data_IF_848564695019
#
_entry.id   IF_848564695019
#
_cell.length_a   1.000
_cell.length_b   1.000
_cell.length_c   1.000
_cell.angle_alpha   90.00
_cell.angle_beta   90.00
_cell.angle_gamma   90.00
#
_symmetry.space_group_name_H-M   'P 1'
#
loop_
_entity.id
_entity.type
_entity.pdbx_description
1 polymer ?
#
# COMPACT_ATOMS: atom_id res chain seq x y z
N UNK A 1 -31.40 -26.87 -6.13
CA UNK A 1 -30.65 -25.44 -6.18
C UNK A 1 -29.44 -25.92 -4.80
N UNK A 2 -30.23 -26.21 -3.77
CA UNK A 2 -29.34 -25.83 -2.87
C UNK A 2 -27.86 -27.12 -2.53
N UNK A 3 -28.54 -28.00 -3.10
CA UNK A 3 -27.35 -29.27 -3.26
C UNK A 3 -26.25 -29.02 -4.29
N UNK A 4 -26.51 -28.19 -5.36
CA UNK A 4 -25.41 -27.98 -6.60
C UNK A 4 -24.58 -27.13 -5.79
N UNK A 5 -25.29 -26.13 -5.02
CA UNK A 5 -24.06 -24.87 -4.66
C UNK A 5 -23.38 -26.01 -3.43
N UNK A 6 -24.12 -26.86 -2.42
CA UNK A 6 -22.98 -27.66 -1.69
C UNK A 6 -21.70 -28.45 -2.85
N UNK A 7 -21.83 -29.06 -3.90
CA UNK A 7 -21.19 -29.69 -4.45
C UNK A 7 -20.18 -28.56 -5.42
N UNK A 8 -20.90 -27.73 -5.38
CA UNK A 8 -19.82 -26.53 -6.07
C UNK A 8 -18.65 -26.18 -4.99
N UNK A 9 -19.20 -25.76 -3.57
CA UNK A 9 -18.66 -25.24 -2.59
C UNK A 9 -17.64 -26.12 -1.91
N UNK A 10 -17.73 -27.81 -1.78
CA UNK A 10 -17.36 -28.92 -1.32
C UNK A 10 -15.86 -29.04 -2.52
N UNK A 11 -16.42 -28.87 -3.90
CA UNK A 11 -15.41 -29.14 -4.93
C UNK A 11 -13.73 -28.19 -4.75
N UNK A 12 -14.46 -26.63 -4.79
CA UNK A 12 -13.76 -25.83 -4.76
C UNK A 12 -12.87 -25.82 -3.19
N UNK A 13 -13.30 -26.01 -2.18
CA UNK A 13 -12.68 -26.59 -0.56
C UNK A 13 -11.60 -27.44 -1.26
N UNK A 14 -11.51 -28.21 -2.17
CA UNK A 14 -10.20 -28.60 -2.70
C UNK A 14 -8.90 -27.76 -3.26
N UNK A 15 -9.01 -26.61 -3.64
CA UNK A 15 -8.32 -25.92 -3.65
C UNK A 15 -8.17 -24.71 -4.02
N UNK A 16 -8.95 -24.50 -3.30
CA UNK A 16 -9.13 -22.75 -2.74
C UNK A 16 -9.54 -22.20 -1.54
N UNK A 17 -9.24 -20.94 -0.77
CA UNK A 17 -9.84 -21.00 0.65
C UNK A 17 -11.15 -20.87 1.14
N UNK A 18 -11.56 -20.67 2.06
CA UNK A 18 -12.93 -20.62 2.34
C UNK A 18 -13.38 -19.38 1.75
N UNK A 19 -12.37 -18.21 1.81
CA UNK A 19 -13.57 -16.94 2.22
C UNK A 19 -13.11 -16.32 0.27
N UNK A 20 -12.36 -17.55 -0.62
CA UNK A 20 -12.79 -17.43 -1.85
C UNK A 20 -14.05 -18.05 -2.53
N UNK A 21 -14.07 -19.22 -1.59
CA UNK A 21 -15.81 -19.64 -1.92
C UNK A 21 -16.71 -19.09 -2.08
N UNK A 22 -17.02 -18.06 -0.65
CA UNK A 22 -17.86 -17.10 -0.50
C UNK A 22 -18.37 -15.59 -1.64
N UNK A 23 -16.82 -15.30 -2.14
CA UNK A 23 -16.90 -14.35 -3.25
C UNK A 23 -17.63 -15.35 -4.45
N UNK A 24 -17.16 -16.64 -4.61
CA UNK A 24 -18.01 -17.18 -5.55
C UNK A 24 -19.06 -17.84 -6.03
N UNK A 25 -19.74 -17.81 -4.44
CA UNK A 25 -20.82 -17.81 -3.86
C UNK A 25 -21.71 -16.52 -4.40
N UNK A 26 -21.31 -15.93 -3.44
CA UNK A 26 -22.01 -14.02 -4.19
C UNK A 26 -21.58 -13.94 -5.70
N UNK A 27 -20.95 -14.01 -6.62
CA UNK A 27 -20.69 -13.96 -8.19
C UNK A 27 -22.16 -14.68 -8.47
N UNK A 28 -21.95 -16.29 -8.41
CA UNK A 28 -23.48 -16.94 -8.96
C UNK A 28 -24.53 -16.06 -8.39
N UNK A 29 -24.73 -15.40 -7.09
CA UNK A 29 -26.45 -14.76 -6.35
C UNK A 29 -25.94 -13.94 -7.58
N UNK A 30 -25.02 -12.83 -7.54
CA UNK A 30 -25.03 -12.12 -8.71
C UNK A 30 -25.48 -11.97 -10.16
N UNK A 31 -24.80 -13.22 -11.11
CA UNK A 31 -25.24 -13.49 -11.91
C UNK A 31 -26.79 -14.07 -12.20
N UNK A 32 -27.55 -14.47 -10.89
CA UNK A 32 -28.85 -15.05 -11.03
C UNK A 32 -30.24 -13.70 -11.03
N UNK A 33 -29.39 -12.57 -9.62
CA UNK A 33 -30.18 -11.89 -10.02
C UNK A 33 -30.41 -10.99 -11.74
N UNK A 34 -29.40 -10.34 -12.36
CA UNK A 34 -29.05 -9.63 -13.47
C UNK A 34 -29.91 -10.47 -14.21
N UNK A 35 -30.08 -11.85 -14.40
CA UNK A 35 -31.46 -12.27 -15.12
C UNK A 35 -32.39 -12.87 -14.57
N UNK A 36 -32.91 -12.18 -13.32
CA UNK A 36 -33.92 -11.75 -13.03
C UNK A 36 -34.44 -12.97 -12.31
N UNK A 37 -33.48 -13.93 -11.58
CA UNK A 37 -33.47 -15.02 -10.77
C UNK A 37 -33.05 -14.52 -9.50
N UNK A 38 -34.11 -14.75 -7.78
CA UNK A 38 -33.65 -14.45 -6.83
C UNK A 38 -33.28 -15.58 -6.29
N UNK A 39 -32.05 -15.47 -6.31
CA UNK A 39 -30.87 -16.63 -5.42
C UNK A 39 -30.74 -16.47 -3.78
N UNK A 40 -31.49 -16.24 -2.91
CA UNK A 40 -31.98 -16.58 -1.58
C UNK A 40 -30.97 -17.53 -0.82
N UNK A 41 -28.91 -17.36 -1.28
CA UNK A 41 -28.33 -18.40 -0.36
C UNK A 41 -28.26 -17.81 1.18
N UNK A 42 -28.87 -16.90 1.32
CA UNK A 42 -28.81 -16.98 2.87
C UNK A 42 -30.04 -17.80 3.30
N UNK A 43 -30.89 -18.52 2.75
CA UNK A 43 -32.07 -19.31 3.17
C UNK A 43 -31.33 -20.93 3.43
N UNK A 44 -30.07 -21.03 2.60
CA UNK A 44 -29.38 -22.44 2.86
C UNK A 44 -28.92 -22.96 3.88
N UNK A 45 -29.55 -23.21 5.24
CA UNK A 45 -28.99 -23.53 6.29
C UNK A 45 -27.77 -24.76 6.22
N UNK A 46 -27.91 -25.28 5.41
CA UNK A 46 -26.63 -26.91 5.26
C UNK A 46 -25.84 -26.55 4.34
N UNK A 47 -25.85 -25.78 2.97
CA UNK A 47 -25.23 -24.77 2.67
C UNK A 47 -23.74 -23.76 3.63
N UNK A 48 -24.67 -23.40 4.92
CA UNK A 48 -24.01 -22.16 5.69
C UNK A 48 -22.98 -23.72 6.94
N UNK A 49 -23.76 -24.64 7.01
CA UNK A 49 -22.97 -25.24 8.04
C UNK A 49 -21.64 -26.36 7.50
N UNK A 50 -22.04 -26.16 5.42
CA UNK A 50 -20.98 -27.12 5.31
C UNK A 50 -19.49 -26.20 4.56
N UNK A 51 -20.45 -24.66 4.56
CA UNK A 51 -19.03 -23.54 4.47
C UNK A 51 -18.22 -23.64 5.73
N UNK A 52 -19.18 -23.62 6.81
CA UNK A 52 -18.67 -23.45 8.50
C UNK A 52 -17.39 -24.69 8.63
N UNK A 53 -17.89 -25.91 8.29
CA UNK A 53 -17.04 -27.16 8.18
C UNK A 53 -15.94 -26.99 7.38
N UNK A 54 -16.11 -26.77 6.35
CA UNK A 54 -14.89 -26.27 5.31
C UNK A 54 -13.61 -25.12 6.06
N UNK A 55 -14.28 -24.41 6.92
CA UNK A 55 -13.56 -23.03 7.49
C UNK A 55 -12.88 -23.59 8.52
N UNK A 56 -13.42 -24.50 9.21
CA UNK A 56 -12.88 -25.69 10.72
C UNK A 56 -11.78 -26.62 9.66
N UNK A 57 -12.21 -27.59 9.01
CA UNK A 57 -11.18 -28.44 8.49
C UNK A 57 -10.35 -27.62 7.95
N UNK A 58 -10.28 -26.45 6.85
CA UNK A 58 -9.28 -26.05 6.19
C UNK A 58 -8.30 -24.96 6.90
N UNK A 59 -8.70 -24.28 8.09
CA UNK A 59 -8.15 -23.23 9.05
C UNK A 59 -8.44 -22.26 7.90
N UNK A 60 -8.22 -21.03 8.80
CA UNK A 60 -7.96 -19.96 8.81
C UNK A 60 -6.32 -19.39 8.66
N UNK A 61 -5.63 -19.77 6.80
CA UNK A 61 -4.66 -19.47 6.83
C UNK A 61 -4.33 -17.97 6.58
N UNK A 62 -4.41 -17.04 7.93
CA UNK A 62 -4.08 -15.47 7.84
C UNK A 62 -3.05 -15.39 7.71
N UNK A 63 -2.01 -15.41 6.81
CA UNK A 63 -1.11 -14.64 6.33
C UNK A 63 -1.06 -13.20 7.25
N UNK A 64 -0.22 -13.29 8.36
CA UNK A 64 0.04 -12.14 8.96
C UNK A 64 1.51 -10.84 8.93
N UNK A 65 0.71 -10.33 8.06
CA UNK A 65 1.43 -9.16 7.74
C UNK A 65 2.47 -8.17 8.91
N UNK A 66 3.35 -8.59 9.33
CA UNK A 66 4.11 -7.98 10.22
C UNK A 66 4.17 -6.49 10.09
N UNK A 67 3.80 -5.43 10.32
CA UNK A 67 4.31 -3.87 10.55
C UNK A 67 5.47 -3.44 10.29
N UNK A 68 5.88 -2.28 9.34
CA UNK A 68 6.65 -2.07 9.80
C UNK A 68 7.14 -1.07 10.89
N UNK A 69 8.31 -1.49 11.51
CA UNK A 69 8.42 -0.30 12.93
C UNK A 69 9.84 0.46 12.60
N UNK A 70 9.71 1.24 13.90
CA UNK A 70 11.13 2.04 13.54
C UNK A 70 12.34 1.87 13.30
N UNK A 71 12.61 -0.07 14.31
CA UNK A 71 13.91 -0.24 13.92
C UNK A 71 14.12 -0.51 12.35
N UNK A 72 13.29 -1.31 11.12
CA UNK A 72 13.58 -0.97 10.16
C UNK A 72 13.69 0.46 9.40
N UNK A 73 12.88 1.65 9.62
CA UNK A 73 13.21 2.57 9.60
C UNK A 73 14.82 3.10 9.78
N UNK A 74 15.44 2.68 11.06
CA UNK A 74 16.56 2.87 11.52
C UNK A 74 17.77 2.45 10.28
N UNK A 75 17.33 0.90 9.76
CA UNK A 75 18.28 -0.14 9.20
C UNK A 75 17.99 0.65 7.84
N UNK A 76 16.78 1.02 6.96
CA UNK A 76 16.84 1.72 6.08
C UNK A 76 17.86 2.97 5.84
N UNK A 77 17.71 3.97 6.85
CA UNK A 77 18.39 5.27 6.79
C UNK A 77 19.40 4.37 6.67
N UNK A 78 20.35 3.79 7.45
CA UNK A 78 21.96 3.17 7.83
C UNK A 78 22.01 2.73 6.33
N UNK A 79 21.53 2.01 5.68
CA UNK A 79 21.58 1.38 4.48
C UNK A 79 21.79 2.24 3.22
N UNK A 80 20.85 3.11 2.92
CA UNK A 80 20.42 3.89 2.38
C UNK A 80 21.49 5.28 2.25
N UNK A 81 21.83 5.13 3.66
CA UNK A 81 23.11 6.48 3.40
C UNK A 81 24.35 5.71 4.32
N UNK A 82 24.45 4.77 3.69
CA UNK A 82 25.90 3.97 4.01
C UNK A 82 27.24 4.79 2.94
N UNK A 83 27.02 5.34 2.61
CA UNK A 83 27.65 6.75 0.77
C UNK A 83 27.96 7.66 1.50
N UNK A 84 29.08 8.26 1.70
CA UNK A 84 29.14 9.95 2.13
C UNK A 84 27.89 10.86 1.13
N UNK A 85 27.79 10.60 0.12
CA UNK A 85 26.86 11.10 -0.32
C UNK A 85 25.63 10.26 -1.14
N UNK A 86 24.67 9.80 -0.80
CA UNK A 86 23.52 9.32 -1.31
C UNK A 86 23.13 9.35 -2.86
N UNK A 87 22.91 8.67 -3.42
CA UNK A 87 22.18 9.06 -5.28
C UNK A 87 20.92 9.73 -5.04
N UNK A 88 20.52 9.72 -6.03
CA UNK A 88 19.46 10.44 -6.36
C UNK A 88 18.20 9.73 -6.12
N UNK A 89 18.35 8.32 -6.64
CA UNK A 89 17.26 7.26 -6.21
C UNK A 89 17.31 6.64 -5.05
N UNK A 90 18.48 6.88 -3.95
CA UNK A 90 18.86 6.11 -3.01
C UNK A 90 17.70 7.46 -2.19
N UNK A 91 18.04 8.92 -2.25
CA UNK A 91 17.50 9.92 -1.52
C UNK A 91 15.60 9.71 -1.81
N UNK A 92 15.31 9.25 -3.17
CA UNK A 92 14.05 9.44 -3.58
C UNK A 92 13.60 7.87 -2.71
N UNK A 93 14.21 7.30 -2.50
CA UNK A 93 13.55 5.97 -1.59
C UNK A 93 13.54 6.06 -0.47
N UNK A 94 14.22 6.58 0.46
CA UNK A 94 14.44 7.06 1.67
C UNK A 94 13.12 7.94 1.70
N UNK A 95 12.82 8.97 0.91
CA UNK A 95 11.55 10.41 1.01
C UNK A 95 10.30 9.11 0.71
N UNK A 96 10.34 8.56 -0.09
CA UNK A 96 8.96 7.63 -0.08
C UNK A 96 8.89 6.95 0.95
N UNK A 97 9.90 5.91 1.43
CA UNK A 97 9.63 5.41 2.53
C UNK A 97 9.69 6.09 4.02
N UNK A 98 10.01 6.99 4.35
CA UNK A 98 9.44 8.39 5.36
C UNK A 98 7.78 8.48 5.27
N UNK A 99 7.95 9.46 3.95
CA UNK A 99 6.49 10.16 3.93
C UNK A 99 5.46 8.99 3.74
N UNK A 100 6.02 7.44 3.36
CA UNK A 100 4.40 6.59 3.65
C UNK A 100 4.52 6.31 5.23
N UNK A 101 5.66 5.76 5.97
CA UNK A 101 5.66 5.66 6.88
C UNK A 101 5.27 6.63 8.08
N UNK A 102 5.39 7.96 8.14
CA UNK A 102 4.48 8.80 8.74
C UNK A 102 3.51 9.20 8.23
N UNK A 103 3.01 9.26 7.03
CA UNK A 103 1.78 9.75 6.96
C UNK A 103 1.10 7.95 6.67
N UNK A 104 1.32 7.11 7.13
CA UNK A 104 0.33 6.16 7.25
C UNK A 104 -0.47 5.94 5.34
N UNK A 105 0.51 6.01 4.52
CA UNK A 105 -0.33 6.27 3.30
C UNK A 105 -0.17 4.79 3.03
N UNK A 106 -0.93 4.02 2.11
CA UNK A 106 -0.76 3.02 1.30
C UNK A 106 0.29 2.89 0.12
N UNK A 107 0.89 2.49 -0.06
CA UNK A 107 1.83 2.39 -1.20
C UNK A 107 1.31 3.08 -2.25
N UNK A 108 0.27 2.11 -2.61
CA UNK A 108 -0.80 2.36 -4.34
C UNK A 108 -1.55 4.03 -4.04
N UNK A 109 -0.84 4.82 -2.86
CA UNK A 109 -1.86 5.94 -2.91
C UNK A 109 -0.45 7.40 -3.59
N UNK A 110 0.73 6.36 -3.27
CA UNK A 110 2.27 7.30 -4.00
C UNK A 110 3.03 7.12 -4.80
N UNK A 111 2.32 5.89 -5.10
CA UNK A 111 3.12 5.43 -6.52
C UNK A 111 2.32 4.83 -7.62
N UNK A 112 2.89 4.63 -8.92
CA UNK A 112 2.35 4.66 -10.28
C UNK A 112 1.81 3.39 -10.23
N UNK A 113 0.60 3.10 -10.40
CA UNK A 113 0.28 1.73 -11.00
C UNK A 113 -0.11 1.41 -12.60
N UNK A 114 0.39 2.28 -13.52
CA UNK A 114 0.62 2.38 -15.01
C UNK A 114 0.96 3.06 -15.42
N UNK A 115 0.73 4.09 -16.59
CA UNK A 115 1.16 5.28 -17.14
C UNK A 115 0.89 6.41 -16.40
N UNK A 116 1.75 7.20 -16.04
CA UNK A 116 2.17 8.13 -15.07
C UNK A 116 0.59 9.07 -15.81
N UNK A 117 -0.44 9.55 -14.72
CA UNK A 117 -1.79 10.60 -15.03
C UNK A 117 -1.68 11.61 -13.59
N UNK A 118 -1.25 12.86 -13.95
CA UNK A 118 -1.16 13.87 -13.04
C UNK A 118 -2.96 14.09 -11.99
N UNK A 119 -3.76 13.65 -12.88
CA UNK A 119 -5.02 13.86 -12.41
C UNK A 119 -6.08 12.91 -11.16
N UNK A 120 -5.18 11.58 -11.13
CA UNK A 120 -5.19 10.59 -10.17
C UNK A 120 -3.91 10.21 -10.02
N UNK A 121 -2.66 10.48 -9.88
CA UNK A 121 -1.30 9.77 -8.90
C UNK A 121 -0.68 11.44 -8.60
N UNK A 122 0.08 10.98 -7.41
CA UNK A 122 0.39 11.90 -6.69
C UNK A 122 2.02 12.80 -7.65
N UNK A 123 1.93 13.64 -7.25
CA UNK A 123 2.48 14.80 -7.81
C UNK A 123 2.96 16.00 -6.72
N UNK A 124 4.35 16.47 -7.70
CA UNK A 124 4.64 17.67 -6.62
C UNK A 124 4.13 19.00 -6.26
N UNK A 125 3.21 19.34 -7.51
CA UNK A 125 2.27 20.04 -7.07
C UNK A 125 1.36 20.13 -5.99
N UNK A 126 1.21 18.37 -5.68
CA UNK A 126 0.40 18.11 -4.17
C UNK A 126 1.32 18.42 -2.89
N UNK A 127 2.43 19.04 -3.13
CA UNK A 127 3.27 19.04 -1.58
C UNK A 127 3.12 20.22 -1.35
N UNK A 128 3.12 20.88 -0.15
CA UNK A 128 3.06 22.23 0.43
C UNK A 128 3.79 21.68 1.46
N UNK A 129 4.87 22.97 1.79
CA UNK A 129 5.69 23.49 2.86
C UNK A 129 4.91 24.72 3.42
N UNK A 130 4.71 24.56 4.41
CA UNK A 130 4.47 25.59 5.61
C UNK A 130 5.42 25.53 6.55
N UNK A 131 5.45 27.13 7.12
CA UNK A 131 6.05 27.38 8.66
C UNK A 131 4.90 27.66 9.21
N UNK A 132 5.20 26.98 11.08
CA UNK A 132 3.87 27.08 12.01
C UNK A 132 4.77 28.33 12.26
N UNK A 133 3.32 28.88 12.99
CA UNK A 133 3.14 30.38 12.92
C UNK A 133 3.83 30.83 14.34
N UNK A 134 5.12 31.36 14.73
CA UNK A 134 5.77 32.73 15.72
C UNK A 134 6.92 31.49 16.34
N UNK A 135 8.22 32.13 16.57
CA UNK A 135 9.01 31.27 17.37
C UNK A 135 10.35 30.08 17.14
N UNK A 136 9.56 29.23 16.61
CA UNK A 136 9.85 27.79 16.35
C UNK A 136 10.30 27.76 14.26
N UNK A 137 11.27 27.57 14.28
CA UNK A 137 11.80 27.18 12.43
C UNK A 137 10.81 25.64 11.95
N UNK A 138 9.69 25.38 12.71
CA UNK A 138 9.00 23.84 12.94
C UNK A 138 8.25 24.12 11.59
N UNK A 139 9.04 22.96 10.33
CA UNK A 139 8.10 23.26 8.99
C UNK A 139 6.54 21.89 9.18
N UNK A 140 5.89 21.98 8.86
CA UNK A 140 4.89 20.78 8.50
C UNK A 140 4.61 20.94 6.77
N UNK A 141 4.61 19.54 6.18
CA UNK A 141 4.51 19.10 4.75
C UNK A 141 2.58 18.79 4.98
N UNK A 142 2.05 19.12 3.84
CA UNK A 142 0.44 18.90 3.52
C UNK A 142 1.09 17.99 2.45
N UNK A 143 0.26 17.29 2.26
CA UNK A 143 -0.04 15.96 0.94
C UNK A 143 -1.15 16.23 0.82
N UNK A 144 -1.87 16.49 -0.65
CA UNK A 144 -2.55 16.29 -1.17
C UNK A 144 -2.90 14.43 -1.71
N UNK A 145 -3.85 13.79 -1.59
CA UNK A 145 -4.14 12.28 -1.88
C UNK A 145 -5.07 12.40 -2.98
N UNK A 146 -4.91 12.41 -4.22
CA UNK A 146 -6.09 12.38 -5.16
C UNK A 146 -7.13 11.54 -4.97
N UNK A 147 -6.60 10.51 -4.86
CA UNK A 147 -8.19 9.43 -4.47
C UNK A 147 -7.79 8.35 -3.62
N UNK A 148 -8.44 9.07 -2.34
CA UNK A 148 -7.98 8.24 -1.20
C UNK A 148 -8.93 6.41 -1.18
N UNK A 149 -8.10 5.58 -1.18
CA UNK A 149 -8.71 4.66 -1.12
C UNK A 149 -9.42 3.74 -0.15
N UNK A 150 -9.48 4.62 1.04
CA UNK A 150 -9.98 4.41 2.11
C UNK A 150 -11.22 5.12 1.96
N UNK A 151 -11.85 5.83 0.91
CA UNK A 151 -12.68 6.37 1.02
C UNK A 151 -13.69 5.23 -0.31
N UNK A 152 -14.52 4.83 -0.12
CA UNK A 152 -15.42 4.28 -0.82
C UNK A 152 -15.85 5.18 -2.34
N UNK A 153 -15.90 6.12 -2.04
CA UNK A 153 -16.16 7.24 -3.26
C UNK A 153 -14.50 7.45 -3.76
N UNK A 154 -13.65 7.33 -3.35
CA UNK A 154 -12.28 7.85 -3.65
C UNK A 154 -12.20 8.95 -3.59
N UNK A 155 -12.44 10.12 -2.37
CA UNK A 155 -12.33 11.46 -2.19
C UNK A 155 -11.38 11.70 -2.06
N UNK A 156 -10.82 13.11 -2.29
CA UNK A 156 -9.45 13.24 -1.52
C UNK A 156 -9.32 13.71 -0.35
N UNK A 157 -7.65 13.52 0.03
CA UNK A 157 -7.69 13.31 1.35
C UNK A 157 -6.56 14.08 1.38
N UNK A 158 -5.86 15.01 2.23
CA UNK A 158 -4.85 15.90 2.69
C UNK A 158 -4.65 15.54 4.20
N UNK A 159 -3.13 14.81 4.06
CA UNK A 159 -2.13 14.42 4.91
C UNK A 159 -1.66 15.55 5.93
N UNK A 160 -0.91 15.60 6.96
CA UNK A 160 -0.25 16.73 7.50
C UNK A 160 1.00 16.26 8.51
N UNK A 161 1.86 16.19 8.09
CA UNK A 161 2.85 15.65 8.27
C UNK A 161 4.24 16.81 9.06
N UNK A 162 4.29 16.96 10.15
CA UNK A 162 4.73 17.83 10.75
C UNK A 162 6.61 17.60 10.62
N UNK A 163 7.43 18.38 10.63
CA UNK A 163 8.70 18.06 10.78
C UNK A 163 9.37 17.57 12.34
N UNK A 164 10.57 16.95 12.61
CA UNK A 164 11.08 16.35 13.98
C UNK A 164 12.17 16.54 13.81
N UNK A 165 13.12 17.07 14.69
CA UNK A 165 14.50 17.35 15.07
C UNK A 165 15.51 15.97 14.76
N UNK A 166 14.69 14.82 14.65
CA UNK A 166 15.22 13.91 14.61
C UNK A 166 16.06 13.34 13.18
N UNK A 167 17.22 12.84 13.54
CA UNK A 167 17.58 11.69 12.19
C UNK A 167 16.69 11.62 10.83
N UNK A 168 15.66 10.99 11.46
CA UNK A 168 14.67 10.28 10.46
C UNK A 168 13.43 11.45 10.07
N UNK A 169 13.82 12.81 10.05
CA UNK A 169 12.47 13.41 10.01
C UNK A 169 12.02 13.58 8.56
N UNK A 170 10.69 13.23 8.10
CA UNK A 170 10.44 13.00 6.59
C UNK A 170 9.91 14.27 5.95
N UNK A 171 9.89 15.27 6.54
CA UNK A 171 9.52 16.81 5.93
C UNK A 171 11.23 16.73 5.66
N UNK A 172 12.29 16.71 6.49
CA UNK A 172 13.44 16.83 6.08
C UNK A 172 13.80 15.77 4.40
N UNK A 173 13.45 14.74 4.73
CA UNK A 173 13.61 13.57 3.87
C UNK A 173 13.13 14.01 2.46
N UNK A 174 11.85 14.79 2.26
CA UNK A 174 11.16 15.48 1.35
C UNK A 174 12.13 15.80 0.57
N UNK A 175 12.07 17.12 1.41
CA UNK A 175 13.00 18.68 1.02
C UNK A 175 14.33 17.97 0.36
N UNK A 176 14.92 17.20 1.09
CA UNK A 176 16.18 16.76 0.38
C UNK A 176 16.43 16.26 -0.54
N UNK A 177 15.05 15.18 -1.30
CA UNK A 177 15.06 14.84 -2.71
C UNK A 177 14.33 15.59 -3.35
N UNK A 178 13.42 16.65 -3.17
CA UNK A 178 13.02 17.64 -3.89
C UNK A 178 14.10 18.56 -4.39
N UNK A 179 14.76 19.32 -3.24
CA UNK A 179 16.09 20.06 -4.05
C UNK A 179 17.13 19.20 -4.91
N UNK A 180 17.16 18.24 -5.64
CA UNK A 180 18.22 17.51 -6.02
C UNK A 180 17.38 17.54 -7.56
N UNK A 181 16.41 18.17 -7.79
CA UNK A 181 15.46 17.81 -9.06
C UNK A 181 14.89 19.40 -9.98
N UNK A 182 15.01 19.69 -10.69
CA UNK A 182 14.56 21.06 -11.03
C UNK A 182 13.34 21.54 -10.39
N UNK A 183 12.67 22.85 -10.00
CA UNK A 183 11.45 23.48 -9.20
C UNK A 183 10.67 23.06 -10.44
N UNK A 184 10.98 23.05 -11.53
CA UNK A 184 9.30 23.69 -12.49
C UNK A 184 9.34 22.08 -12.96
N UNK A 185 9.75 21.16 -12.59
CA UNK A 185 8.99 19.64 -12.76
C UNK A 185 7.41 19.72 -12.47
N UNK A 186 6.59 19.43 -13.45
CA UNK A 186 5.34 18.84 -12.73
C UNK A 186 5.21 17.37 -13.10
N UNK A 187 5.65 16.77 -12.62
CA UNK A 187 5.26 15.05 -12.86
C UNK A 187 5.19 14.49 -11.54
N UNK A 188 5.33 13.68 -12.03
CA UNK A 188 5.11 12.37 -10.33
C UNK A 188 6.41 12.61 -8.90
N UNK A 189 5.80 13.00 -8.18
CA UNK A 189 6.12 13.45 -6.89
C UNK A 189 7.40 12.36 -6.79
N UNK A 190 7.81 10.73 -6.62
CA UNK A 190 8.40 10.44 -6.74
C UNK A 190 8.67 9.65 -8.24
N UNK A 191 10.07 9.93 -8.56
CA UNK A 191 10.71 9.54 -9.80
C UNK A 191 12.04 9.59 -9.74
N UNK A 192 12.33 8.19 -10.31
CA UNK A 192 13.85 7.78 -10.45
C UNK A 192 14.53 8.78 -11.66
N UNK A 193 15.61 8.72 -11.03
CA UNK A 193 16.73 9.71 -12.03
C UNK A 193 16.97 9.12 -13.73
N UNK A 194 16.48 8.07 -14.24
CA UNK A 194 15.91 7.87 -15.77
C UNK A 194 14.90 8.31 -16.09
N UNK A 195 14.13 8.89 -15.17
CA UNK A 195 12.68 9.71 -15.30
C UNK A 195 11.50 8.86 -15.50
N UNK A 196 11.94 7.16 -14.87
CA UNK A 196 10.66 6.28 -14.67
C UNK A 196 9.97 6.91 -13.19
N UNK A 197 8.56 7.10 -13.21
CA UNK A 197 7.65 7.02 -11.83
C UNK A 197 7.91 5.83 -11.02
N UNK A 198 8.12 5.89 -9.97
CA UNK A 198 8.03 4.90 -8.90
C UNK A 198 6.53 4.00 -8.63
N UNK A 199 7.33 2.98 -9.61
CA UNK A 199 5.65 2.00 -9.32
C UNK A 199 5.63 1.27 -8.07
N UNK A 200 4.60 0.32 -7.87
CA UNK A 200 4.65 -0.04 -6.46
C UNK A 200 5.15 -1.55 -6.65
N UNK A 201 5.80 -2.06 -7.83
CA UNK A 201 6.28 -3.11 -7.66
C UNK A 201 7.97 -3.14 -7.52
N UNK A 202 8.14 -1.87 -7.94
CA UNK A 202 9.73 -1.31 -7.62
C UNK A 202 9.93 -0.71 -6.22
N UNK A 203 9.04 -0.25 -5.51
CA UNK A 203 8.98 -0.02 -4.05
C UNK A 203 9.05 -0.93 -3.28
N UNK A 204 8.34 -1.93 -3.97
CA UNK A 204 7.93 -3.48 -3.21
C UNK A 204 9.46 -4.33 -2.60
N UNK A 205 10.18 -4.20 -4.46
CA UNK A 205 11.47 -4.49 -4.75
C UNK A 205 12.74 -4.24 -3.81
N UNK A 206 12.45 -2.65 -3.62
CA UNK A 206 13.29 -1.98 -3.18
C UNK A 206 13.30 -2.72 -1.47
N UNK A 207 11.96 -1.66 -0.60
CA UNK A 207 11.78 -2.22 0.06
C UNK A 207 12.38 -3.70 0.66
N UNK A 208 11.96 -5.30 0.07
CA UNK A 208 12.61 -6.17 0.07
C UNK A 208 14.08 -6.10 0.13
N UNK A 209 15.01 -5.55 -0.60
CA UNK A 209 16.11 -5.82 -0.69
C UNK A 209 16.82 -5.17 0.62
N UNK A 210 16.52 -4.20 1.15
CA UNK A 210 16.71 -3.13 2.33
C UNK A 210 16.82 -3.76 3.37
N UNK A 211 15.20 -4.95 3.64
CA UNK A 211 15.29 -5.79 4.51
C UNK A 211 16.31 -6.84 4.31
N UNK A 212 16.45 -7.42 3.23
CA UNK A 212 17.06 -8.90 3.56
C UNK A 212 18.52 -8.22 3.72
N UNK A 213 18.81 -7.44 3.42
CA UNK A 213 20.66 -6.32 3.35
C UNK A 213 20.63 -6.71 5.20
N UNK A 214 19.43 -6.19 5.54
CA UNK A 214 19.47 -5.88 7.35
C UNK A 214 18.78 -7.63 7.88
N UNK A 215 19.60 -8.97 7.16
CA UNK A 215 19.25 -10.14 7.52
C UNK A 215 17.86 -10.42 8.07
N UNK A 216 16.56 -9.83 7.72
CA UNK A 216 15.75 -10.26 7.47
C UNK A 216 14.92 -10.74 6.44
N UNK A 217 15.22 -12.05 6.07
CA UNK A 217 14.82 -13.04 5.26
C UNK A 217 13.19 -12.99 4.90
N UNK A 218 12.78 -12.58 4.12
CA UNK A 218 11.34 -12.28 3.71
C UNK A 218 10.77 -13.61 3.81
N UNK A 219 9.65 -14.54 4.72
CA UNK A 219 9.16 -15.55 4.40
C UNK A 219 8.85 -15.85 3.28
N UNK A 220 9.50 -16.50 2.31
CA UNK A 220 8.89 -17.07 1.00
C UNK A 220 8.95 -15.84 -0.02
N UNK A 221 8.32 -16.23 -1.00
CA UNK A 221 7.57 -15.18 -2.53
C UNK A 221 6.55 -14.64 -1.64
N UNK A 222 6.32 -14.85 -0.63
CA UNK A 222 4.46 -14.87 -0.72
C UNK A 222 4.45 -13.21 0.95
N UNK A 223 5.13 -13.19 0.82
CA UNK A 223 4.97 -11.88 1.93
C UNK A 223 5.12 -10.76 1.44
N UNK A 224 4.66 -9.72 1.26
CA UNK A 224 4.69 -8.02 0.96
C UNK A 224 4.62 -7.69 2.32
N UNK A 225 6.18 -6.89 2.70
CA UNK A 225 6.15 -5.64 3.56
C UNK A 225 5.12 -4.60 3.00
N UNK A 226 4.44 -3.96 4.21
CA UNK A 226 3.76 -2.83 3.72
C UNK A 226 4.41 -1.65 4.14
N UNK A 227 4.55 -0.99 3.45
CA UNK A 227 3.86 0.46 3.47
C UNK A 227 2.65 0.23 2.98
#
# INVERSE_FOLDING_TARGET
>A
MENILIYFAVFLAKTVNPDTIKVYLAAVRHMHLVNGYDLQITKFQRLHYILRGIKRVKGVSTRTRLPITLDHLKLFHRILHSRTSPTHDETMIWAAISIAFFGVLRIGEMTCSGPYNSSTNLCRSDVSFHNKKRGDNEVFLQLRIKASKTDPFRASATITIDSNSGMYCPVRALQTYLSRAPTDYAGPLFCYSNGVPLSRSQFTKELRTLLAQGGHRSPCSLCRPQL
#
